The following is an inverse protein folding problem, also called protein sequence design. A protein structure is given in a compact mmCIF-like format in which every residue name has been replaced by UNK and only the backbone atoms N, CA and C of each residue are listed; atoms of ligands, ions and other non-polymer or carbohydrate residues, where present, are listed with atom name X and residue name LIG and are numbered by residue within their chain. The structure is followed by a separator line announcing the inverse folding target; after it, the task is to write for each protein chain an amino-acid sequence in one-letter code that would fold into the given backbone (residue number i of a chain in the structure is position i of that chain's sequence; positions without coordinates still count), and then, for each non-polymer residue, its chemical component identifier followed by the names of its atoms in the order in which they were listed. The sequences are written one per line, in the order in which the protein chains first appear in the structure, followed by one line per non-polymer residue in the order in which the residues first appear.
data_IF_525098251218
#
_entry.id   IF_525098251218
#
_cell.length_a   1.000
_cell.length_b   1.000
_cell.length_c   1.000
_cell.angle_alpha   90.00
_cell.angle_beta   90.00
_cell.angle_gamma   90.00
#
_symmetry.space_group_name_H-M   'P 1'
#
loop_
_entity.id
_entity.type
_entity.pdbx_description
1 polymer ?
#
# COMPACT_ATOMS: atom_id res chain seq x y z
N UNK A 1 -35.50 2.61 7.07
CA UNK A 1 -35.50 1.73 6.19
C UNK A 1 -34.23 1.21 5.53
N UNK A 2 -33.43 0.64 6.65
CA UNK A 2 -31.79 -0.10 6.29
C UNK A 2 -32.02 -0.61 4.81
N UNK A 3 -31.45 -0.35 3.98
CA UNK A 3 -30.62 -0.41 2.86
C UNK A 3 -30.41 -1.80 2.87
N UNK A 4 -29.82 -2.36 3.55
CA UNK A 4 -29.18 -3.67 4.10
C UNK A 4 -29.87 -5.18 4.19
N UNK A 5 -31.25 -4.98 3.97
CA UNK A 5 -32.25 -5.99 4.13
C UNK A 5 -32.61 -6.17 3.28
N UNK A 6 -32.19 -6.04 1.86
CA UNK A 6 -33.23 -6.35 0.55
C UNK A 6 -31.69 -7.25 -0.19
N UNK A 7 -32.13 -8.29 0.41
CA UNK A 7 -30.86 -9.23 -0.16
C UNK A 7 -30.32 -9.52 -1.28
N UNK A 8 -29.24 -9.96 -2.11
CA UNK A 8 -28.19 -10.01 -2.60
C UNK A 8 -29.25 -10.61 -4.08
N UNK A 9 -29.79 -11.32 -3.99
CA UNK A 9 -30.98 -11.53 -5.49
C UNK A 9 -31.64 -10.38 -5.74
N UNK A 10 -32.13 -9.57 -5.38
CA UNK A 10 -32.23 -8.00 -6.18
C UNK A 10 -31.63 -7.34 -6.62
N UNK A 11 -30.14 -7.41 -6.42
CA UNK A 11 -29.53 -6.96 -6.87
C UNK A 11 -28.68 -7.27 -8.24
N UNK A 12 -28.74 -8.60 -7.89
CA UNK A 12 -28.76 -9.48 -9.67
C UNK A 12 -29.40 -9.23 -10.52
N UNK A 13 -30.73 -9.34 -10.10
CA UNK A 13 -31.91 -8.74 -11.08
C UNK A 13 -31.59 -7.66 -11.49
N UNK A 14 -31.48 -6.32 -11.03
CA UNK A 14 -31.23 -5.27 -11.49
C UNK A 14 -30.09 -5.29 -12.50
N UNK A 15 -29.23 -6.00 -12.02
CA UNK A 15 -27.71 -6.04 -13.41
C UNK A 15 -28.19 -6.05 -14.68
N UNK A 16 -29.41 -7.55 -14.42
CA UNK A 16 -29.62 -8.08 -15.81
C UNK A 16 -30.37 -7.11 -16.35
N UNK A 17 -31.25 -6.35 -15.22
CA UNK A 17 -32.40 -5.35 -16.16
C UNK A 17 -31.56 -4.16 -16.82
N UNK A 18 -30.71 -3.48 -16.23
CA UNK A 18 -29.65 -2.25 -17.08
C UNK A 18 -29.39 -3.08 -17.92
N UNK A 19 -28.45 -4.16 -17.66
CA UNK A 19 -27.63 -4.34 -19.18
C UNK A 19 -28.61 -4.72 -20.25
N UNK A 20 -30.02 -4.99 -19.87
CA UNK A 20 -31.04 -5.53 -20.88
C UNK A 20 -31.94 -4.11 -21.63
N UNK A 21 -31.66 -2.90 -20.35
CA UNK A 21 -32.38 -1.88 -21.24
C UNK A 21 -30.75 -0.92 -21.79
N UNK A 22 -30.18 -1.01 -21.01
CA UNK A 22 -28.72 -0.21 -21.84
C UNK A 22 -27.33 -1.28 -21.82
N UNK A 23 -27.10 -2.02 -23.11
CA UNK A 23 -26.13 -2.60 -23.14
C UNK A 23 -24.66 -2.34 -23.17
N UNK A 24 -24.50 -0.67 -22.85
CA UNK A 24 -23.58 0.02 -22.56
C UNK A 24 -23.46 0.31 -21.52
N UNK A 25 -24.22 0.17 -20.84
CA UNK A 25 -24.13 0.11 -19.66
C UNK A 25 -22.86 -0.09 -18.79
N UNK A 26 -21.34 0.45 -17.45
CA UNK A 26 -20.79 -0.02 -16.84
C UNK A 26 -21.24 0.10 -16.30
N UNK A 27 -21.39 -1.17 -15.02
CA UNK A 27 -21.24 -0.88 -13.47
C UNK A 27 -19.85 -1.22 -12.29
N UNK A 28 -19.50 -0.39 -11.64
CA UNK A 28 -19.14 -0.90 -10.37
C UNK A 28 -19.52 -1.57 -9.35
N UNK A 29 -19.32 -2.97 -8.76
CA UNK A 29 -19.76 -3.32 -7.57
C UNK A 29 -18.66 -3.40 -7.02
N UNK A 30 -18.56 -3.03 -5.60
CA UNK A 30 -17.61 -3.15 -4.27
C UNK A 30 -18.42 -3.59 -3.17
N UNK A 31 -17.47 -4.62 -2.82
CA UNK A 31 -17.88 -5.57 -1.69
C UNK A 31 -17.12 -6.38 -1.13
N UNK A 32 -17.28 -6.86 0.19
CA UNK A 32 -16.17 -7.68 0.93
C UNK A 32 -15.36 -8.42 0.26
N UNK A 33 -16.59 -9.24 -0.65
CA UNK A 33 -15.56 -10.81 -0.98
C UNK A 33 -15.92 -10.87 -2.60
N UNK A 34 -16.29 -9.68 -3.21
CA UNK A 34 -16.71 -9.83 -4.49
C UNK A 34 -18.46 -9.92 -4.72
N UNK A 35 -18.59 -10.46 -6.02
CA UNK A 35 -20.05 -11.21 -6.58
C UNK A 35 -19.54 -12.42 -6.42
N UNK A 36 -18.87 -13.12 -6.89
CA UNK A 36 -18.78 -14.43 -6.75
C UNK A 36 -18.37 -15.07 -5.89
N UNK A 37 -17.60 -16.50 -5.92
CA UNK A 37 -16.89 -17.47 -5.06
C UNK A 37 -17.87 -17.60 -3.71
N UNK A 38 -17.06 -18.84 -2.60
CA UNK A 38 -17.97 -19.01 -1.90
C UNK A 38 -18.03 -17.95 -0.63
N UNK A 39 -17.28 -17.29 -0.61
CA UNK A 39 -17.60 -16.13 0.63
C UNK A 39 -18.46 -14.61 0.25
N UNK A 40 -19.02 -14.82 -1.08
CA UNK A 40 -20.30 -13.62 -1.70
C UNK A 40 -21.04 -13.19 -0.90
N UNK A 41 -21.71 -14.28 0.21
CA UNK A 41 -22.82 -13.97 0.95
C UNK A 41 -22.39 -13.28 2.59
N UNK A 42 -21.03 -13.39 2.70
CA UNK A 42 -20.41 -13.28 3.95
C UNK A 42 -20.55 -11.50 4.13
N UNK A 43 -20.76 -10.78 5.24
CA UNK A 43 -20.48 -9.82 5.87
C UNK A 43 -18.79 -9.28 5.48
N UNK A 44 -18.59 -7.82 5.07
CA UNK A 44 -17.52 -7.74 5.16
C UNK A 44 -17.27 -6.24 4.76
N UNK A 45 -16.47 -5.91 5.77
CA UNK A 45 -15.76 -4.17 5.44
C UNK A 45 -14.60 -4.17 5.13
N UNK A 46 -13.90 -3.18 4.97
CA UNK A 46 -12.36 -2.64 4.78
C UNK A 46 -11.63 -3.14 5.71
N UNK A 47 -11.71 -3.12 6.86
CA UNK A 47 -10.77 -4.16 7.97
C UNK A 47 -10.74 -5.42 8.01
N UNK A 48 -12.47 -5.87 7.59
CA UNK A 48 -11.90 -7.35 7.23
C UNK A 48 -10.95 -7.54 5.80
N UNK A 49 -11.18 -6.83 4.86
CA UNK A 49 -10.54 -7.23 3.79
C UNK A 49 -8.94 -6.67 4.18
N UNK A 50 -8.54 -5.54 5.08
CA UNK A 50 -7.18 -5.15 5.24
C UNK A 50 -6.66 -6.80 5.87
N UNK A 51 -7.48 -7.86 6.49
CA UNK A 51 -7.14 -8.54 7.19
C UNK A 51 -6.73 -9.49 6.47
N UNK A 52 -7.49 -10.05 5.64
CA UNK A 52 -7.47 -11.19 4.75
C UNK A 52 -6.54 -10.78 3.25
N UNK A 53 -6.51 -10.04 2.83
CA UNK A 53 -5.93 -9.01 1.89
C UNK A 53 -4.39 -9.47 2.35
N UNK A 54 -3.78 -9.39 4.15
CA UNK A 54 -2.56 -9.71 4.50
C UNK A 54 -2.14 -8.29 4.90
N UNK A 55 -2.50 -7.62 4.81
CA UNK A 55 -2.11 -5.74 5.25
C UNK A 55 -1.77 -5.88 6.38
N UNK A 56 -2.78 -6.58 7.29
CA UNK A 56 -2.52 -6.30 9.55
C UNK A 56 -1.71 -6.96 9.30
N UNK A 57 -1.04 -8.36 8.71
CA UNK A 57 -0.11 -9.38 9.15
C UNK A 57 0.87 -8.69 9.35
N UNK A 58 1.52 -7.86 8.14
CA UNK A 58 2.32 -7.34 8.05
C UNK A 58 2.35 -6.09 8.35
N UNK A 59 1.62 -5.54 9.53
CA UNK A 59 1.45 -3.56 9.94
C UNK A 59 1.93 -3.86 11.33
N UNK A 60 2.80 -3.26 12.10
CA UNK A 60 3.36 -3.24 13.06
C UNK A 60 4.50 -3.52 13.50
N UNK A 61 4.56 -4.09 14.89
CA UNK A 61 5.47 -4.71 15.51
C UNK A 61 5.57 -6.20 15.88
N UNK A 62 7.25 -6.87 15.73
CA UNK A 62 6.97 -8.11 15.78
C UNK A 62 6.58 -8.79 17.29
N UNK A 63 6.74 -8.20 18.13
CA UNK A 63 6.24 -8.14 19.53
C UNK A 63 4.79 -7.92 20.02
N UNK A 64 4.21 -7.54 19.22
CA UNK A 64 2.98 -6.64 19.61
C UNK A 64 1.69 -7.40 18.30
N UNK A 65 0.74 -7.41 19.04
CA UNK A 65 -0.59 -8.28 17.95
C UNK A 65 -0.29 -6.62 16.65
N UNK A 66 -0.70 -7.62 15.77
CA UNK A 66 -0.72 -6.76 14.16
C UNK A 66 -1.75 -5.55 14.55
N UNK A 67 -1.43 -3.89 14.04
CA UNK A 67 -1.98 -3.28 13.75
C UNK A 67 -2.56 -2.64 12.83
N UNK A 68 -3.56 -1.85 12.69
CA UNK A 68 -4.52 -0.87 12.04
C UNK A 68 -3.87 0.35 11.51
N UNK A 69 -3.92 -0.09 9.94
CA UNK A 69 -3.11 1.61 9.68
C UNK A 69 -4.07 2.51 9.78
N UNK A 70 -3.40 3.59 10.17
CA UNK A 70 -4.35 4.99 10.75
C UNK A 70 -5.81 4.92 9.58
N UNK A 71 -6.05 4.80 8.67
CA UNK A 71 -6.98 5.35 7.44
C UNK A 71 -7.68 3.89 7.26
N UNK A 72 -8.71 4.18 6.85
CA UNK A 72 -9.40 3.42 5.47
C UNK A 72 -8.60 2.83 4.39
N UNK A 73 -7.51 2.28 4.55
CA UNK A 73 -6.78 2.14 3.38
C UNK A 73 -7.15 0.78 2.23
N UNK A 74 -7.77 0.20 2.99
CA UNK A 74 -8.29 -1.12 2.09
C UNK A 74 -9.87 -0.73 1.64
N UNK A 75 -10.43 0.42 1.66
CA UNK A 75 -11.47 0.69 0.70
C UNK A 75 -10.87 1.79 -0.58
N UNK A 76 -9.96 2.56 0.37
CA UNK A 76 -9.75 4.02 -0.84
C UNK A 76 -8.59 2.61 -1.81
N UNK A 77 -8.14 1.55 -1.60
CA UNK A 77 -7.20 0.94 -2.76
C UNK A 77 -8.43 0.35 -3.20
N UNK A 78 -9.38 -0.63 -2.83
CA UNK A 78 -10.64 -0.97 -3.50
C UNK A 78 -11.18 0.15 -4.62
N UNK A 79 -11.13 1.43 -4.17
CA UNK A 79 -11.91 2.55 -4.74
C UNK A 79 -11.09 2.86 -6.14
N UNK A 80 -9.77 2.86 -5.82
CA UNK A 80 -9.03 2.72 -7.26
C UNK A 80 -9.02 2.13 -8.04
N UNK A 81 -9.18 0.82 -7.70
CA UNK A 81 -9.23 -0.50 -8.52
C UNK A 81 -10.74 -0.30 -9.26
N UNK A 82 -11.56 -0.24 -8.70
CA UNK A 82 -12.62 0.39 -9.58
C UNK A 82 -12.81 1.16 -10.46
N UNK A 83 -12.10 2.42 -9.90
CA UNK A 83 -11.73 3.39 -10.88
C UNK A 83 -11.11 3.36 -12.23
N UNK A 84 -9.87 2.30 -11.82
CA UNK A 84 -8.98 1.80 -13.40
C UNK A 84 -9.87 0.70 -14.12
N UNK A 85 -10.99 -0.29 -13.34
CA UNK A 85 -11.59 -0.99 -14.03
C UNK A 85 -12.82 -0.46 -14.73
N UNK A 86 -13.44 0.84 -14.15
CA UNK A 86 -14.33 1.40 -15.09
C UNK A 86 -13.44 2.57 -16.62
N UNK A 87 -12.74 2.68 -16.05
CA UNK A 87 -12.01 3.47 -17.57
C UNK A 87 -11.56 2.24 -18.14
N UNK A 88 -10.98 1.18 -17.68
CA UNK A 88 -11.07 0.24 -19.01
C UNK A 88 -11.97 -0.28 -19.21
N UNK A 89 -13.06 -0.19 -18.63
CA UNK A 89 -14.68 -0.28 -19.59
C UNK A 89 -14.84 0.46 -20.47
N UNK A 90 -14.63 2.01 -20.27
CA UNK A 90 -14.88 2.93 -21.16
C UNK A 90 -14.57 3.11 -22.42
N UNK A 91 -12.46 2.61 -21.93
CA UNK A 91 -12.02 2.17 -23.51
C UNK A 91 -12.65 1.43 -24.06
N UNK A 92 -13.12 0.16 -23.53
CA UNK A 92 -13.44 -1.29 -24.58
C UNK A 92 -14.83 -0.53 -24.88
N UNK A 93 -15.50 -0.21 -24.23
CA UNK A 93 -16.81 -0.02 -25.06
C UNK A 93 -16.98 1.14 -26.29
N UNK A 94 -16.18 2.35 -25.82
CA UNK A 94 -15.56 3.39 -26.93
C UNK A 94 -14.68 2.57 -28.33
N UNK A 95 -14.48 1.36 -28.36
CA UNK A 95 -13.38 1.03 -29.20
C UNK A 95 -14.51 0.05 -29.69
N UNK A 96 -15.61 -0.78 -29.32
CA UNK A 96 -16.58 -1.54 -29.47
C UNK A 96 -17.79 -1.77 -30.64
N UNK A 97 -17.87 0.22 -30.33
CA UNK A 97 -19.16 0.45 -30.97
C UNK A 97 -20.01 1.94 -30.98
N UNK A 98 -18.65 2.48 -30.63
CA UNK A 98 -18.95 3.99 -30.02
C UNK A 98 -19.74 4.60 -28.61
N UNK A 99 -20.27 5.93 -28.46
CA UNK A 99 -20.77 6.31 -27.24
C UNK A 99 -22.23 5.84 -27.13
N UNK A 100 -23.13 5.35 -26.41
CA UNK A 100 -24.59 5.74 -26.40
C UNK A 100 -24.94 6.89 -26.57
N UNK A 101 -26.03 7.22 -27.59
CA UNK A 101 -26.32 9.14 -27.65
C UNK A 101 -27.88 9.32 -26.72
N UNK A 102 -28.24 7.85 -26.12
CA UNK A 102 -29.95 8.38 -25.65
C UNK A 102 -31.11 8.40 -26.39
N UNK A 103 -31.02 9.09 -27.58
CA UNK A 103 -32.73 9.06 -28.18
C UNK A 103 -33.00 8.80 -29.02
N UNK A 104 -32.33 8.19 -30.00
CA UNK A 104 -32.37 7.55 -31.57
C UNK A 104 -31.25 6.16 -31.80
N UNK A 105 -30.60 5.68 -30.51
CA UNK A 105 -29.24 4.55 -30.95
C UNK A 105 -29.96 3.68 -31.87
N UNK A 106 -29.38 3.60 -32.94
CA UNK A 106 -29.27 2.25 -33.32
C UNK A 106 -28.58 1.68 -32.03
N UNK A 107 -28.76 0.44 -32.10
CA UNK A 107 -28.86 -0.05 -30.75
C UNK A 107 -26.99 -1.20 -31.27
N UNK A 108 -27.31 -1.47 -33.03
CA UNK A 108 -25.89 -1.99 -33.66
C UNK A 108 -25.03 -1.04 -33.53
N UNK A 109 -24.76 0.47 -32.75
CA UNK A 109 -24.13 0.90 -32.78
C UNK A 109 -23.26 1.15 -31.48
N UNK A 110 -24.12 0.43 -30.20
CA UNK A 110 -23.63 0.80 -28.68
C UNK A 110 -22.72 -0.01 -28.92
N UNK A 111 -21.64 0.36 -27.94
CA UNK A 111 -20.33 -0.20 -27.53
C UNK A 111 -20.99 -1.17 -26.48
N UNK A 112 -20.12 -2.12 -26.13
CA UNK A 112 -20.55 -3.37 -24.93
C UNK A 112 -20.09 -2.36 -24.02
N UNK A 113 -20.91 -2.36 -22.86
CA UNK A 113 -20.72 -2.17 -21.39
C UNK A 113 -19.97 -3.74 -20.80
N UNK A 114 -19.76 -3.34 -19.70
CA UNK A 114 -19.30 -4.21 -18.70
C UNK A 114 -19.49 -4.00 -17.01
N UNK A 115 -19.69 -5.49 -16.14
CA UNK A 115 -19.83 -5.45 -15.06
C UNK A 115 -17.75 -5.47 -14.47
N UNK A 116 -17.68 -5.08 -13.53
CA UNK A 116 -16.86 -4.68 -12.40
C UNK A 116 -16.61 -5.09 -11.24
N UNK A 117 -16.34 -6.01 -10.75
CA UNK A 117 -16.57 -6.94 -9.55
C UNK A 117 -15.05 -6.37 -8.75
N UNK A 118 -14.98 -5.72 -7.54
CA UNK A 118 -13.91 -5.65 -6.92
C UNK A 118 -14.03 -5.99 -5.60
N UNK A 119 -13.22 -6.86 -4.99
CA UNK A 119 -13.97 -6.96 -3.62
C UNK A 119 -12.73 -6.56 -3.05
N UNK A 120 -12.72 -6.27 -1.73
CA UNK A 120 -11.70 -5.43 -0.75
C UNK A 120 -10.86 -6.09 -0.44
N UNK A 121 -11.12 -7.55 0.04
CA UNK A 121 -9.85 -8.05 -0.01
C UNK A 121 -8.75 -8.21 -0.92
N UNK A 122 -9.15 -8.35 -2.02
CA UNK A 122 -8.23 -8.91 -3.69
C UNK A 122 -7.54 -7.28 -3.70
N UNK A 123 -8.65 -6.61 -3.44
CA UNK A 123 -7.83 -5.19 -3.79
C UNK A 123 -6.60 -5.12 -2.98
N UNK A 124 -6.60 -5.29 -1.47
CA UNK A 124 -5.39 -5.03 -0.69
C UNK A 124 -4.68 -6.20 -1.21
N UNK A 125 -4.69 -7.34 -1.55
CA UNK A 125 -4.07 -8.64 -1.60
C UNK A 125 -2.72 -8.19 -3.09
N UNK A 126 -3.41 -7.38 -3.74
CA UNK A 126 -2.74 -6.77 -4.65
C UNK A 126 -1.37 -5.73 -4.43
N UNK A 127 -1.63 -5.25 -3.62
CA UNK A 127 -0.89 -3.93 -3.14
C UNK A 127 0.70 -5.13 -2.02
N UNK A 128 0.44 -6.51 -1.88
CA UNK A 128 1.08 -7.15 -1.19
C UNK A 128 2.68 -7.33 -1.49
N UNK A 129 3.11 -6.50 -2.66
CA UNK A 129 3.96 -6.84 -3.45
C UNK A 129 4.52 -8.21 -3.70
N UNK A 130 6.01 -8.63 -3.17
CA UNK A 130 6.67 -10.23 -3.61
C UNK A 130 6.05 -10.67 -2.47
N UNK A 131 4.91 -10.87 -1.62
CA UNK A 131 4.57 -11.52 -0.53
C UNK A 131 4.44 -13.15 -0.93
N UNK A 132 3.93 -13.66 -2.35
CA UNK A 132 3.37 -14.66 -3.08
C UNK A 132 4.93 -15.15 -3.57
N UNK A 133 5.35 -14.93 -4.42
CA UNK A 133 6.79 -15.31 -4.83
C UNK A 133 8.08 -15.55 -3.74
N UNK A 134 7.70 -15.02 -2.33
CA UNK A 134 8.67 -15.44 -1.54
C UNK A 134 8.19 -16.23 -0.46
N UNK A 135 6.53 -16.35 -0.71
CA UNK A 135 6.51 -17.94 0.13
C UNK A 135 6.37 -18.95 -1.08
N UNK A 136 6.14 -18.78 -2.40
CA UNK A 136 5.61 -19.91 -3.33
C UNK A 136 7.39 -19.96 -3.38
N UNK A 137 8.71 -19.40 -3.51
CA UNK A 137 9.57 -19.81 -4.34
C UNK A 137 10.20 -20.64 -3.04
N UNK A 138 10.88 -19.95 -1.61
CA UNK A 138 11.25 -20.13 -0.52
C UNK A 138 10.73 -20.18 0.66
N UNK A 139 9.48 -20.16 0.64
CA UNK A 139 8.66 -20.77 1.91
C UNK A 139 8.85 -19.85 3.16
N UNK A 140 8.87 -18.10 2.93
CA UNK A 140 9.36 -17.50 3.58
C UNK A 140 8.22 -16.80 4.09
N UNK A 141 7.21 -16.65 5.21
CA UNK A 141 6.32 -15.98 5.56
C UNK A 141 7.21 -14.35 6.10
N UNK A 142 6.81 -13.64 5.53
CA UNK A 142 7.32 -12.02 5.90
C UNK A 142 6.49 -11.91 7.03
N UNK A 143 6.80 -11.44 8.14
CA UNK A 143 6.71 -10.94 9.68
C UNK A 143 6.62 -9.51 9.87
N UNK A 144 6.14 -8.85 10.95
CA UNK A 144 6.18 -7.50 11.11
C UNK A 144 7.49 -6.72 11.64
N UNK A 145 8.05 -5.59 10.92
CA UNK A 145 9.38 -5.63 11.21
C UNK A 145 9.32 -3.82 11.55
N UNK A 146 8.29 -3.32 12.21
CA UNK A 146 7.96 -1.85 12.73
C UNK A 146 8.08 -1.06 11.36
N UNK A 147 9.19 0.09 11.84
CA UNK A 147 9.29 1.08 11.12
C UNK A 147 10.55 -0.13 9.40
N UNK A 148 10.89 -0.34 10.14
CA UNK A 148 12.06 -0.91 9.04
C UNK A 148 11.63 -1.89 7.65
N UNK A 149 12.45 -1.42 6.81
CA UNK A 149 12.08 -2.38 5.84
C UNK A 149 12.58 -3.72 5.88
N UNK A 150 11.83 -4.43 5.53
CA UNK A 150 12.58 -6.19 5.38
C UNK A 150 13.45 -6.07 3.93
N UNK A 151 14.69 -6.57 4.54
CA UNK A 151 16.10 -7.03 3.98
C UNK A 151 16.59 -5.86 2.82
N UNK A 152 16.05 -4.57 3.91
CA UNK A 152 17.12 -3.42 2.99
C UNK A 152 17.82 -2.70 4.17
N UNK A 153 19.06 -2.33 4.36
CA UNK A 153 19.30 -1.72 5.58
C UNK A 153 20.35 -0.73 5.21
N UNK A 154 20.63 0.47 5.79
CA UNK A 154 18.84 1.03 6.90
C UNK A 154 18.07 1.61 5.83
N UNK A 155 16.91 1.27 6.43
CA UNK A 155 15.72 1.90 6.20
C UNK A 155 14.33 1.62 7.23
N UNK A 156 14.66 2.47 8.36
CA UNK A 156 14.00 2.46 9.10
C UNK A 156 13.62 3.92 9.81
N UNK A 157 12.34 3.98 10.74
CA UNK A 157 11.95 5.52 11.36
C UNK A 157 12.72 5.30 12.89
N UNK A 158 13.56 6.74 13.38
CA UNK A 158 14.31 7.32 14.24
C UNK A 158 13.55 8.00 15.15
N UNK A 159 14.01 8.11 16.14
CA UNK A 159 12.98 9.47 17.04
C UNK A 159 14.63 10.21 17.77
N UNK A 160 14.27 11.62 17.31
CA UNK A 160 15.33 12.13 17.58
C UNK A 160 15.05 12.87 19.26
N UNK A 161 16.20 13.70 19.15
CA UNK A 161 16.02 14.43 21.30
C UNK A 161 15.33 14.93 21.03
N UNK A 162 13.99 15.93 20.69
CA UNK A 162 13.82 16.71 21.14
C UNK A 162 12.06 15.36 20.60
N UNK A 163 12.31 14.54 20.40
CA UNK A 163 11.02 13.36 20.74
C UNK A 163 10.61 13.20 19.22
N UNK A 164 10.75 13.85 18.15
CA UNK A 164 10.53 13.86 16.89
C UNK A 164 10.29 12.89 16.15
N UNK A 165 9.86 12.45 15.28
CA UNK A 165 10.32 10.87 14.06
C UNK A 165 10.54 11.38 13.09
N UNK A 166 11.74 10.78 12.38
CA UNK A 166 12.24 10.82 11.21
C UNK A 166 12.61 9.34 10.39
N UNK A 167 12.65 9.46 9.21
CA UNK A 167 12.65 8.38 8.44
C UNK A 167 13.82 8.44 7.78
N UNK A 168 14.90 7.13 7.68
CA UNK A 168 15.75 7.75 7.01
C UNK A 168 16.33 6.20 6.30
N UNK A 169 16.48 6.50 4.55
CA UNK A 169 16.37 5.91 4.06
C UNK A 169 18.25 5.74 3.18
N UNK A 170 18.76 4.97 3.82
CA UNK A 170 20.28 4.87 4.04
C UNK A 170 20.91 3.72 3.37
N UNK A 171 20.06 3.33 2.17
CA UNK A 171 20.19 1.47 1.71
C UNK A 171 21.09 1.61 0.81
N UNK A 172 21.01 2.52 -0.21
CA UNK A 172 21.85 2.55 -1.49
C UNK A 172 23.53 2.47 -0.65
N UNK A 173 23.88 1.46 -1.36
CA UNK A 173 25.67 1.24 -1.07
C UNK A 173 26.32 2.78 -0.90
N UNK A 174 26.07 3.65 -1.30
CA UNK A 174 27.20 5.02 -1.98
C UNK A 174 26.40 5.91 -0.49
N UNK A 175 25.05 5.88 -0.02
CA UNK A 175 24.90 6.56 0.52
C UNK A 175 24.43 5.77 1.87
N UNK A 176 24.97 4.76 1.80
CA UNK A 176 24.78 4.07 3.45
C UNK A 176 26.70 4.48 3.53
N UNK A 177 27.52 4.80 3.30
CA UNK A 177 28.44 5.56 3.68
C UNK A 177 28.53 6.42 4.07
N UNK A 178 27.79 7.42 3.23
CA UNK A 178 27.48 8.72 3.41
C UNK A 178 27.15 9.57 4.97
N UNK A 179 26.13 8.53 4.78
CA UNK A 179 25.17 8.46 5.88
C UNK A 179 25.94 8.08 7.25
N UNK A 180 26.70 7.02 7.48
CA UNK A 180 27.83 6.65 8.62
C UNK A 180 29.19 8.00 8.11
N UNK A 181 29.43 8.46 7.42
CA UNK A 181 30.30 9.71 7.37
C UNK A 181 29.35 10.61 8.31
N UNK A 182 28.15 11.13 7.70
CA UNK A 182 27.50 12.22 8.15
C UNK A 182 27.25 12.30 9.64
N UNK A 183 27.38 10.93 10.42
CA UNK A 183 27.00 10.32 11.48
C UNK A 183 28.52 10.90 12.18
N UNK A 184 29.62 10.82 11.90
CA UNK A 184 30.91 10.53 12.51
C UNK A 184 31.24 8.73 12.76
N UNK A 185 30.80 7.91 12.33
CA UNK A 185 30.98 6.89 12.29
C UNK A 185 31.98 5.77 11.13
N UNK A 186 33.08 6.80 11.19
CA UNK A 186 34.18 6.03 10.08
C UNK A 186 34.68 4.53 9.92
N UNK A 187 34.23 4.37 11.51
CA UNK A 187 34.45 2.70 11.10
C UNK A 187 32.83 1.71 11.25
N UNK A 188 32.35 2.42 10.63
CA UNK A 188 31.36 1.76 9.91
C UNK A 188 30.97 1.77 8.42
N UNK A 189 31.61 3.38 8.51
CA UNK A 189 31.09 4.05 6.52
C UNK A 189 32.84 2.86 6.15
N UNK A 190 33.91 2.82 6.85
CA UNK A 190 34.54 2.02 6.07
C UNK A 190 35.14 0.60 6.54
N UNK A 191 34.17 -0.07 6.79
CA UNK A 191 33.82 -1.54 6.98
C UNK A 191 33.57 -2.22 5.64
N UNK A 192 34.52 -2.74 4.72
CA UNK A 192 34.00 -3.57 3.55
C UNK A 192 33.38 -4.53 3.59
N UNK A 193 33.03 -5.08 5.07
CA UNK A 193 32.25 -6.15 5.37
C UNK A 193 30.53 -5.82 5.12
N UNK A 194 30.01 -4.13 5.16
CA UNK A 194 29.15 -2.97 5.58
C UNK A 194 28.58 -2.49 3.73
N UNK A 195 30.08 -2.65 3.11
CA UNK A 195 30.02 -2.17 1.73
C UNK A 195 28.79 -2.32 0.74
N UNK A 196 27.80 -3.31 0.71
CA UNK A 196 26.88 -3.79 0.55
C UNK A 196 25.65 -4.34 0.83
N UNK A 197 24.64 -4.82 0.80
CA UNK A 197 23.53 -4.69 1.35
C UNK A 197 23.50 -5.71 2.37
N UNK A 198 23.67 -7.12 1.33
CA UNK A 198 23.68 -8.43 1.84
C UNK A 198 24.76 -8.69 3.43
N UNK A 199 25.72 -7.53 3.21
CA UNK A 199 26.40 -7.41 4.90
C UNK A 199 25.90 -6.99 5.94
N UNK A 200 24.98 -5.63 5.26
CA UNK A 200 24.45 -4.84 5.83
C UNK A 200 23.31 -5.60 6.61
N UNK A 201 22.56 -6.49 6.39
CA UNK A 201 21.43 -7.50 6.66
C UNK A 201 21.93 -8.26 8.25
N UNK A 202 22.60 -8.77 8.02
CA UNK A 202 22.77 -9.55 9.47
C UNK A 202 23.29 -8.47 10.66
N UNK A 203 24.04 -7.32 10.29
CA UNK A 203 24.17 -6.08 11.48
C UNK A 203 23.09 -5.37 11.33
N UNK A 204 22.32 -6.09 11.13
CA UNK A 204 20.88 -4.63 11.12
C UNK A 204 20.37 -4.13 12.32
N UNK A 205 20.72 -4.67 13.54
CA UNK A 205 20.59 -4.17 14.64
C UNK A 205 21.86 -3.36 15.44
N UNK A 206 22.82 -3.60 14.55
CA UNK A 206 24.29 -2.81 15.08
C UNK A 206 23.88 -1.41 14.31
N UNK A 207 23.90 -1.62 12.93
CA UNK A 207 23.84 -0.52 12.36
C UNK A 207 22.15 0.29 12.71
N UNK A 208 21.29 -0.06 13.05
CA UNK A 208 20.28 0.88 13.33
C UNK A 208 20.36 1.07 15.35
N UNK A 209 20.65 0.51 15.75
CA UNK A 209 21.50 1.21 17.55
C UNK A 209 22.16 2.21 17.09
N UNK A 210 22.91 2.18 15.89
CA UNK A 210 24.13 3.55 15.94
C UNK A 210 23.59 4.75 15.52
N UNK A 211 22.66 4.61 14.64
CA UNK A 211 21.39 5.18 13.84
C UNK A 211 20.82 6.05 14.79
N UNK A 212 19.91 5.34 15.57
CA UNK A 212 19.14 5.83 16.97
C UNK A 212 19.91 6.55 17.80
N UNK A 213 21.04 6.03 18.21
CA UNK A 213 21.72 6.87 19.19
C UNK A 213 22.56 8.32 18.51
N UNK A 214 22.30 8.25 17.46
CA UNK A 214 23.27 9.69 16.86
C UNK A 214 22.04 10.22 16.76
N UNK A 215 20.43 10.04 16.18
CA UNK A 215 19.41 10.32 15.92
C UNK A 215 19.31 11.10 17.29
N UNK A 216 18.93 10.50 18.47
CA UNK A 216 18.58 11.13 19.78
C UNK A 216 19.59 11.80 20.50
N UNK A 217 20.32 12.37 19.73
CA UNK A 217 21.74 13.64 20.03
C UNK A 217 21.59 15.05 19.42
N UNK A 218 20.03 14.41 18.05
CA UNK A 218 19.61 15.92 17.35
C UNK A 218 18.48 16.48 17.34
N UNK A 219 18.21 17.65 17.30
CA UNK A 219 16.96 18.16 16.81
C UNK A 219 16.37 17.14 15.33
N UNK A 220 15.35 17.60 15.56
CA UNK A 220 14.66 16.91 13.89
C UNK A 220 15.52 17.95 12.86
N UNK A 221 15.14 19.17 13.43
CA UNK A 221 15.62 20.07 12.14
C UNK A 221 17.40 19.77 11.73
N UNK A 222 17.71 20.06 13.10
CA UNK A 222 19.30 19.36 13.08
C UNK A 222 20.02 18.17 12.47
N UNK A 223 19.14 17.02 12.62
CA UNK A 223 19.17 15.58 11.79
C UNK A 223 18.82 15.98 10.08
N UNK A 224 17.59 16.32 9.94
CA UNK A 224 17.63 16.85 8.82
C UNK A 224 18.83 17.84 7.70
N UNK A 225 19.34 18.95 8.53
CA UNK A 225 20.28 19.79 7.63
C UNK A 225 21.68 18.72 7.56
N UNK A 226 22.15 18.06 8.21
CA UNK A 226 23.07 17.47 8.46
C UNK A 226 23.12 16.05 7.17
N UNK A 227 21.99 15.53 7.32
CA UNK A 227 21.87 14.42 6.32
C UNK A 227 21.06 14.91 5.18
N UNK A 228 20.37 15.93 4.60
CA UNK A 228 20.21 16.82 3.38
C UNK A 228 21.76 16.71 3.05
N UNK A 229 22.43 18.01 3.55
CA UNK A 229 23.67 18.46 3.20
C UNK A 229 24.83 17.05 2.77
N UNK A 230 24.44 15.91 3.33
CA UNK A 230 25.75 14.56 2.61
C UNK A 230 24.38 13.78 1.63
N UNK A 231 23.62 14.35 1.06
CA UNK A 231 22.82 13.65 0.10
C UNK A 231 22.12 12.45 0.81
N UNK A 232 21.58 11.91 1.79
CA UNK A 232 21.27 11.03 2.42
C UNK A 232 19.62 11.03 2.66
N UNK A 233 18.59 10.42 1.60
CA UNK A 233 17.23 10.51 1.77
C UNK A 233 17.04 10.20 3.46
N UNK A 234 16.45 11.55 3.54
CA UNK A 234 15.81 11.34 4.92
C UNK A 234 14.27 12.69 5.14
N UNK A 235 13.08 12.16 5.96
CA UNK A 235 12.45 12.80 5.89
C UNK A 235 11.84 12.85 7.67
N UNK A 236 11.25 14.07 8.09
CA UNK A 236 10.61 13.89 8.94
C UNK A 236 8.81 12.85 8.96
N UNK A 237 8.24 12.45 9.45
CA UNK A 237 7.30 12.11 9.31
C UNK A 237 6.20 13.11 10.41
N UNK A 238 5.24 13.65 9.29
CA UNK A 238 4.48 15.02 9.34
C UNK A 238 3.23 14.53 9.60
N UNK A 239 2.80 15.30 10.61
CA UNK A 239 1.36 14.93 11.17
C UNK A 239 0.36 16.16 9.88
N UNK A 240 -0.85 15.90 9.79
CA UNK A 240 -1.65 16.99 9.94
C UNK A 240 -1.31 18.71 9.96
N UNK A 241 -1.10 18.80 10.92
CA UNK A 241 -0.24 19.90 11.59
C UNK A 241 1.02 20.43 10.85
N UNK A 242 1.49 19.15 10.62
CA UNK A 242 3.33 19.39 9.72
C UNK A 242 2.76 20.03 8.31
N UNK A 243 1.34 19.56 7.72
CA UNK A 243 0.75 19.52 6.61
C UNK A 243 0.66 20.98 5.89
N UNK A 244 -0.12 21.71 7.18
CA UNK A 244 -0.84 23.07 7.09
C UNK A 244 -0.40 24.29 7.45
N UNK A 245 1.06 23.70 7.56
CA UNK A 245 1.89 25.06 8.52
C UNK A 245 2.99 25.32 7.10
#
# INVERSE_FOLDING_TARGET
DCLLSRGLGDVYKRQEQLKAENPATIMVRLSGFGQTGPLKDQPGFGAIGESMGGLRYVSGFPDRPPLRVGISIGDSVAALHGVIGAMMALRHRDTTGGRWNGKNGDESIAGQGQMIDVALYEAVFNMMESLVPEYDYAGVVRERTGGALPGIVPSNTYTTGDGENIVIAGNGDAIFKRLMLAMGRDDLANDTQLARNDGRVPRTAEIDEAIQAWCATQTIESALAILQAADVPVGKIYSIRDMMS
#
